data_IF_960320998192
#
_entry.id   IF_960320998192
#
_cell.length_a   1.000
_cell.length_b   1.000
_cell.length_c   1.000
_cell.angle_alpha   90.00
_cell.angle_beta   90.00
_cell.angle_gamma   90.00
#
_symmetry.space_group_name_H-M   'P 1'
#
loop_
_entity.id
_entity.type
_entity.pdbx_description
1 polymer ?
#
# COMPACT_ATOMS: atom_id res chain seq x y z
N UNK A 1 -3.74 3.36 13.44
CA UNK A 1 -4.00 2.19 12.50
C UNK A 1 -2.53 2.14 12.18
N UNK A 2 -1.92 1.35 12.13
CA UNK A 2 -0.97 0.69 11.35
C UNK A 2 -0.52 -0.43 9.95
N UNK A 3 -0.16 0.25 9.03
CA UNK A 3 -0.80 -0.45 7.55
C UNK A 3 0.43 -1.27 7.40
N UNK A 4 1.53 -1.37 7.34
CA UNK A 4 2.60 -2.40 7.68
C UNK A 4 3.82 -1.84 7.97
N UNK A 5 4.54 -2.85 8.21
CA UNK A 5 6.12 -2.53 9.33
C UNK A 5 7.69 -2.96 8.06
N UNK A 6 7.62 -2.10 7.02
CA UNK A 6 8.77 -2.59 6.11
C UNK A 6 9.90 -2.16 5.95
N UNK A 7 11.39 -2.40 5.25
CA UNK A 7 12.41 -1.88 5.49
C UNK A 7 12.47 -0.51 4.53
N UNK A 8 12.18 0.79 5.16
CA UNK A 8 11.99 1.89 4.49
C UNK A 8 13.16 2.93 5.32
N UNK A 9 14.04 4.01 4.75
CA UNK A 9 14.34 4.79 5.19
C UNK A 9 15.91 4.34 6.22
N UNK A 10 16.00 3.48 5.35
CA UNK A 10 17.69 2.72 6.10
C UNK A 10 18.83 3.93 5.92
N UNK A 11 18.21 5.41 5.80
CA UNK A 11 19.36 6.32 5.96
C UNK A 11 19.38 7.05 7.45
N UNK A 12 17.91 6.07 8.14
CA UNK A 12 17.91 6.46 9.77
C UNK A 12 17.44 5.46 10.11
N UNK A 13 17.30 4.28 10.00
CA UNK A 13 17.12 3.24 10.94
C UNK A 13 18.26 2.38 10.15
N UNK A 14 19.02 1.27 11.67
CA UNK A 14 20.02 0.57 10.88
C UNK A 14 19.07 -0.97 10.26
N UNK A 15 18.45 -1.26 10.67
CA UNK A 15 17.60 -2.53 10.66
C UNK A 15 16.46 -2.82 10.82
N UNK A 16 15.40 -3.39 10.32
CA UNK A 16 13.92 -4.06 10.67
C UNK A 16 13.91 -4.25 12.02
N UNK A 17 14.45 -4.61 12.81
CA UNK A 17 14.36 -4.51 14.10
C UNK A 17 14.21 -3.63 15.09
N UNK A 18 14.89 -2.05 14.87
CA UNK A 18 14.71 -0.74 15.16
C UNK A 18 13.58 0.00 15.19
N UNK A 19 13.27 -0.71 13.36
CA UNK A 19 12.06 0.13 13.29
C UNK A 19 10.55 -0.58 13.62
N UNK A 20 10.69 -1.85 13.70
CA UNK A 20 9.82 -2.64 14.85
C UNK A 20 9.64 -2.72 16.37
N UNK A 21 10.68 -1.94 16.70
CA UNK A 21 10.79 -1.67 18.26
C UNK A 21 10.32 0.01 18.35
N UNK A 22 10.59 1.06 17.55
CA UNK A 22 10.16 2.12 17.21
C UNK A 22 8.15 1.79 17.77
N UNK A 23 7.99 0.82 16.37
CA UNK A 23 6.43 0.66 16.44
C UNK A 23 5.86 0.16 18.03
N UNK A 24 6.77 -1.06 18.47
CA UNK A 24 6.39 -1.83 19.70
C UNK A 24 6.44 -0.55 20.66
N UNK A 25 7.12 0.94 20.77
CA UNK A 25 7.13 1.70 21.65
C UNK A 25 6.02 2.08 21.74
N UNK A 26 5.36 3.01 20.42
CA UNK A 26 4.35 3.83 19.72
C UNK A 26 2.87 2.96 20.46
N UNK A 27 2.54 1.78 20.23
CA UNK A 27 1.64 1.04 20.72
C UNK A 27 1.28 0.54 21.95
N UNK A 28 2.65 0.40 23.25
CA UNK A 28 2.69 0.03 24.29
C UNK A 28 2.16 1.89 24.83
N UNK A 29 2.63 2.95 24.04
CA UNK A 29 2.48 4.03 24.57
C UNK A 29 0.75 4.93 24.44
N UNK A 30 0.08 3.72 24.10
CA UNK A 30 -1.34 4.17 23.79
C UNK A 30 -1.89 4.19 25.17
N UNK A 31 -3.20 4.77 25.62
CA UNK A 31 -4.22 5.05 26.69
C UNK A 31 -4.59 3.06 26.40
N UNK A 32 -4.83 2.82 28.12
CA UNK A 32 -5.38 1.58 28.12
C UNK A 32 -6.28 0.86 27.60
N UNK A 33 -7.60 2.24 26.91
CA UNK A 33 -8.82 1.68 26.61
C UNK A 33 -8.15 2.03 24.76
N UNK A 34 -7.37 2.73 24.48
CA UNK A 34 -6.61 2.71 22.95
C UNK A 34 -6.83 1.86 22.26
N UNK A 35 -6.87 1.72 20.98
CA UNK A 35 -7.47 0.45 20.20
C UNK A 35 -6.02 0.47 18.89
N UNK A 36 -5.62 -0.23 18.61
CA UNK A 36 -4.60 -0.63 17.60
C UNK A 36 -5.50 -1.30 16.37
N UNK A 37 -5.21 -0.97 15.55
CA UNK A 37 -6.04 -1.14 14.11
C UNK A 37 -4.04 -1.79 12.70
N UNK A 38 -4.42 -3.25 12.88
CA UNK A 38 -3.18 -3.72 12.39
C UNK A 38 -3.55 -4.38 10.87
N UNK A 39 -2.45 -4.56 10.14
CA UNK A 39 -2.36 -5.48 8.76
C UNK A 39 -2.06 -6.66 9.72
N UNK A 40 -2.67 -7.93 9.93
CA UNK A 40 -1.99 -8.85 10.51
C UNK A 40 -1.66 -9.54 9.50
N UNK A 41 -1.61 -9.52 8.10
CA UNK A 41 -0.80 -10.09 7.02
C UNK A 41 0.57 -9.66 6.38
N UNK A 42 0.57 -8.66 7.33
CA UNK A 42 2.41 -8.46 7.04
C UNK A 42 2.97 -8.94 8.65
N UNK A 43 4.16 -9.84 8.44
CA UNK A 43 4.59 -10.39 8.96
C UNK A 43 4.81 -9.86 10.14
N UNK A 44 5.72 -8.92 9.96
CA UNK A 44 6.07 -8.10 11.04
C UNK A 44 5.39 -7.31 12.13
N UNK A 45 4.46 -6.85 11.40
CA UNK A 45 3.47 -6.48 12.16
C UNK A 45 2.43 -7.26 13.24
N UNK A 46 1.59 -7.88 12.78
CA UNK A 46 1.26 -9.11 12.81
C UNK A 46 1.91 -10.09 13.94
N UNK A 47 3.03 -10.41 13.71
CA UNK A 47 3.81 -10.95 14.93
C UNK A 47 3.93 -9.73 16.21
N UNK A 48 4.44 -8.86 15.94
CA UNK A 48 4.25 -7.23 16.84
C UNK A 48 3.06 -7.12 17.55
N UNK A 49 1.89 -7.57 16.88
CA UNK A 49 0.49 -7.00 17.87
C UNK A 49 0.32 -8.11 18.71
N UNK A 50 0.25 -9.07 18.36
CA UNK A 50 0.65 -10.45 19.39
C UNK A 50 1.26 -10.44 20.38
N UNK A 51 2.63 -9.84 20.36
CA UNK A 51 3.31 -10.17 21.52
C UNK A 51 3.21 -9.33 22.18
N UNK A 52 2.84 -7.60 21.82
CA UNK A 52 2.63 -6.41 22.57
C UNK A 52 0.73 -6.82 23.50
N UNK A 53 0.07 -7.56 22.97
CA UNK A 53 -1.25 -8.10 23.87
C UNK A 53 -2.07 -6.68 23.77
N UNK A 54 -1.66 -5.53 23.69
CA UNK A 54 -2.80 -4.12 23.32
C UNK A 54 -4.00 -4.56 22.74
N UNK A 55 -5.12 -4.09 23.34
CA UNK A 55 -6.91 -4.26 22.76
C UNK A 55 -6.19 -4.13 21.02
N UNK A 56 -6.05 -4.72 20.33
CA UNK A 56 -6.66 -4.97 18.95
C UNK A 56 -7.51 -5.45 17.63
N UNK A 57 -7.64 -4.77 16.98
CA UNK A 57 -8.26 -5.28 15.59
C UNK A 57 -7.46 -5.44 14.50
N UNK A 58 -7.72 -6.87 14.29
CA UNK A 58 -6.34 -7.59 12.58
C UNK A 58 -7.42 -7.22 11.27
N UNK A 59 -6.62 -6.43 10.19
CA UNK A 59 -7.35 -6.63 9.42
C UNK A 59 -6.54 -7.70 8.21
N UNK A 60 -7.11 -8.36 6.77
CA UNK A 60 -6.24 -8.41 5.83
C UNK A 60 -7.17 -9.67 5.08
N UNK A 61 -6.14 -10.06 4.43
CA UNK A 61 -6.84 -11.04 3.34
C UNK A 61 -6.44 -12.68 4.12
N UNK A 62 -5.73 -12.90 4.67
CA UNK A 62 -5.42 -14.12 5.36
C UNK A 62 -6.36 -14.51 6.39
N UNK A 63 -6.68 -15.82 6.73
CA UNK A 63 -7.47 -16.58 7.59
C UNK A 63 -6.23 -15.85 8.75
N UNK A 64 -7.38 -15.68 10.37
CA UNK A 64 -6.69 -14.99 11.71
C UNK A 64 -7.10 -14.12 11.69
N UNK A 65 -7.00 -13.00 10.62
CA UNK A 65 -7.84 -11.80 10.59
C UNK A 65 -9.00 -11.68 11.06
N UNK A 66 -9.52 -10.63 12.24
CA UNK A 66 -10.88 -10.01 12.79
C UNK A 66 -11.52 -9.52 11.49
N UNK A 67 -11.02 -9.00 10.64
CA UNK A 67 -11.52 -8.22 9.14
C UNK A 67 -11.19 -8.20 8.26
N UNK A 68 -12.17 -9.49 7.49
CA UNK A 68 -11.34 -9.91 6.50
C UNK A 68 -12.01 -9.63 5.07
N UNK A 69 -11.50 -9.81 3.78
CA UNK A 69 -12.28 -9.81 2.75
C UNK A 69 -12.15 -10.67 2.03
N UNK A 70 -13.25 -11.39 1.48
CA UNK A 70 -13.51 -12.70 0.86
C UNK A 70 -14.38 -12.66 -0.60
N UNK A 71 -13.75 -13.16 -1.69
CA UNK A 71 -14.83 -13.40 -2.93
C UNK A 71 -14.53 -12.09 -3.60
N UNK A 72 -13.42 -11.99 -3.93
CA UNK A 72 -12.46 -10.34 -4.35
C UNK A 72 -12.79 -11.12 -5.77
N UNK A 73 -12.89 -9.91 -6.82
CA UNK A 73 -13.32 -9.27 -7.76
C UNK A 73 -12.75 -8.24 -8.34
N UNK A 74 -11.21 -8.78 -8.76
CA UNK A 74 -10.84 -7.57 -9.50
C UNK A 74 -11.29 -7.06 -11.06
N UNK A 75 -10.86 -5.70 -10.67
CA UNK A 75 -11.33 -5.10 -12.60
C UNK A 75 -10.26 -3.95 -12.51
N UNK A 76 -10.88 -2.98 -13.90
CA UNK A 76 -9.65 -3.00 -14.85
C UNK A 76 -9.36 -1.15 -13.59
N UNK A 77 -10.25 -0.46 -12.60
CA UNK A 77 -10.14 0.41 -12.15
C UNK A 77 -10.61 0.01 -10.53
N UNK A 78 -10.80 -0.94 -9.66
CA UNK A 78 -11.42 -1.06 -8.66
C UNK A 78 -11.80 -2.91 -8.48
N UNK A 79 -11.95 -2.93 -7.34
CA UNK A 79 -12.30 -4.62 -6.78
C UNK A 79 -13.66 -4.09 -6.24
N UNK A 80 -14.26 -5.47 -5.73
CA UNK A 80 -15.60 -5.91 -5.70
C UNK A 80 -15.57 -6.75 -4.39
N UNK A 81 -15.97 -6.94 -3.09
CA UNK A 81 -15.58 -7.94 -2.27
C UNK A 81 -16.63 -8.03 -0.86
N UNK A 82 -16.58 -9.62 -0.60
CA UNK A 82 -17.57 -9.37 0.89
C UNK A 82 -16.61 -9.02 1.74
N UNK A 83 -16.88 -8.40 2.53
CA UNK A 83 -16.09 -8.65 4.09
C UNK A 83 -17.12 -8.96 5.48
N UNK A 84 -16.02 -9.56 5.92
CA UNK A 84 -16.53 -10.69 7.57
C UNK A 84 -15.34 -9.90 9.03
N UNK A 85 -16.43 -9.87 9.67
CA UNK A 85 -16.00 -9.76 11.31
C UNK A 85 -15.85 -11.12 11.88
N UNK A 86 -15.19 -11.70 12.30
CA UNK A 86 -15.37 -12.96 13.07
C UNK A 86 -15.79 -13.72 12.09
N UNK A 87 -15.30 -14.08 10.61
CA UNK A 87 -16.28 -15.01 10.25
C UNK A 87 -17.78 -14.61 10.18
N UNK A 88 -18.28 -13.63 10.23
CA UNK A 88 -19.36 -13.38 9.76
C UNK A 88 -19.70 -12.17 8.67
N UNK A 89 -20.64 -12.36 8.19
CA UNK A 89 -21.03 -10.89 6.78
C UNK A 89 -21.26 -9.79 7.65
N UNK A 90 -20.76 -8.55 7.66
CA UNK A 90 -20.95 -7.84 7.38
C UNK A 90 -21.59 -6.45 6.86
N UNK A 91 -20.96 -6.66 5.45
CA UNK A 91 -20.73 -5.72 4.49
C UNK A 91 -20.15 -6.05 3.70
N UNK A 92 -20.90 -5.74 2.52
CA UNK A 92 -20.17 -5.85 0.68
C UNK A 92 -19.36 -4.32 0.29
N UNK A 93 -18.47 -4.07 -0.09
CA UNK A 93 -17.37 -3.07 -0.36
C UNK A 93 -17.37 -3.35 -1.89
N UNK A 94 -17.69 -1.94 -2.40
CA UNK A 94 -17.11 -1.59 -4.32
C UNK A 94 -15.98 -0.29 -4.17
N UNK A 95 -14.80 -0.88 -4.57
CA UNK A 95 -13.68 0.28 -4.52
C UNK A 95 -14.13 0.92 -5.85
N UNK A 96 -13.44 2.31 -6.74
CA UNK A 96 -13.75 2.42 -7.72
C UNK A 96 -12.05 3.13 -7.58
N UNK A 97 -11.06 2.48 -7.04
CA UNK A 97 -9.70 2.38 -6.84
C UNK A 97 -9.18 1.16 -7.02
N UNK A 98 -8.09 0.67 -7.89
CA UNK A 98 -7.60 -0.32 -8.23
C UNK A 98 -6.24 -0.38 -7.43
N UNK A 99 -6.15 -1.98 -7.46
CA UNK A 99 -5.11 -3.05 -6.60
C UNK A 99 -5.36 -3.22 -5.88
N UNK A 100 -5.07 -4.37 -5.07
CA UNK A 100 -5.00 -5.32 -3.60
C UNK A 100 -4.86 -4.39 -2.87
N UNK A 101 -4.03 -3.09 -2.62
CA UNK A 101 -3.80 -2.43 -1.64
C UNK A 101 -4.24 -1.90 -0.99
N UNK A 102 -5.23 -1.58 -1.82
CA UNK A 102 -6.42 -0.63 -1.47
C UNK A 102 -7.58 -0.97 -0.57
N UNK A 103 -7.52 -2.65 -0.85
CA UNK A 103 -8.38 -3.61 -0.05
C UNK A 103 -8.12 -3.50 1.38
N UNK A 104 -6.66 -3.93 1.11
CA UNK A 104 -5.96 -3.76 3.01
C UNK A 104 -6.41 -2.09 3.18
N UNK A 105 -6.23 -1.09 2.56
CA UNK A 105 -6.60 0.47 2.89
C UNK A 105 -8.35 0.51 3.29
N UNK A 106 -9.07 -0.31 2.51
CA UNK A 106 -10.60 -0.21 2.59
C UNK A 106 -10.62 -0.90 3.97
N UNK A 107 -10.10 -2.06 4.45
CA UNK A 107 -10.27 -2.86 5.64
C UNK A 107 -10.15 -2.00 6.66
N UNK A 108 -9.07 -1.36 6.67
CA UNK A 108 -8.34 -0.74 7.86
C UNK A 108 -9.41 0.58 8.38
N UNK A 109 -9.82 1.51 7.22
CA UNK A 109 -10.83 2.67 7.18
C UNK A 109 -12.32 2.13 7.86
N UNK A 110 -12.63 1.17 7.31
CA UNK A 110 -13.55 -0.09 7.72
C UNK A 110 -13.76 -0.53 9.32
N UNK A 111 -12.45 -1.04 9.63
CA UNK A 111 -12.29 -1.30 11.27
C UNK A 111 -12.29 -0.17 11.99
N UNK A 112 -11.90 0.78 11.49
CA UNK A 112 -11.89 2.11 12.28
C UNK A 112 -13.40 2.23 12.66
N UNK A 113 -14.15 2.75 11.76
CA UNK A 113 -15.35 2.66 11.64
C UNK A 113 -16.33 1.78 12.31
N UNK A 114 -16.33 0.90 11.71
CA UNK A 114 -16.89 -0.14 12.90
C UNK A 114 -16.74 -0.23 14.47
N UNK A 115 -15.58 0.46 14.56
CA UNK A 115 -15.16 0.13 16.32
C UNK A 115 -15.83 2.12 16.69
N UNK A 116 -16.40 2.73 15.87
CA UNK A 116 -16.54 4.12 16.25
C UNK A 116 -17.92 3.82 15.59
N UNK A 117 -18.73 2.69 15.53
CA UNK A 117 -20.19 2.47 15.73
C UNK A 117 -21.26 3.00 14.58
N UNK A 118 -20.07 3.72 13.60
CA UNK A 118 -20.67 3.98 12.30
C UNK A 118 -21.26 3.38 11.84
N UNK A 119 -22.11 3.92 10.86
CA UNK A 119 -23.38 2.74 10.14
C UNK A 119 -22.29 1.91 8.75
N UNK A 120 -22.13 0.72 8.76
CA UNK A 120 -21.86 0.25 7.84
C UNK A 120 -22.05 0.59 6.75
N UNK A 121 -23.34 0.45 6.25
CA UNK A 121 -23.83 0.47 4.72
C UNK A 121 -23.34 2.25 4.00
N UNK A 122 -23.39 3.04 5.13
CA UNK A 122 -22.95 4.28 5.15
C UNK A 122 -21.30 4.79 4.76
N UNK A 123 -20.72 3.14 5.34
CA UNK A 123 -19.30 3.41 5.64
C UNK A 123 -18.61 2.71 3.48
N UNK A 124 -19.32 1.83 3.61
CA UNK A 124 -19.67 1.25 1.95
C UNK A 124 -19.94 1.69 0.58
N UNK A 125 -21.01 2.76 0.93
CA UNK A 125 -21.32 4.15 -0.10
C UNK A 125 -20.29 5.17 0.11
N UNK A 126 -19.58 5.02 1.09
CA UNK A 126 -18.75 6.14 1.03
C UNK A 126 -17.36 5.93 -0.09
N UNK A 127 -16.82 4.40 0.77
CA UNK A 127 -15.95 3.65 -0.02
C UNK A 127 -15.86 3.29 -1.47
N UNK A 128 -17.02 3.06 -2.10
CA UNK A 128 -17.74 3.08 -3.61
C UNK A 128 -17.71 4.67 -3.98
N UNK A 129 -17.41 5.70 -3.63
CA UNK A 129 -17.44 7.07 -3.96
C UNK A 129 -16.09 7.57 -3.72
N UNK A 130 -15.28 6.55 -3.22
CA UNK A 130 -13.55 7.57 -3.38
C UNK A 130 -12.95 7.17 -4.43
N UNK A 131 -12.13 8.78 -4.54
CA UNK A 131 -12.29 8.83 -6.62
C UNK A 131 -10.15 8.32 -5.86
N UNK A 132 -9.74 8.29 -5.09
CA UNK A 132 -8.57 8.10 -5.39
C UNK A 132 -7.59 9.25 -4.28
N UNK A 133 -6.15 9.42 -4.08
CA UNK A 133 -5.75 10.34 -3.51
C UNK A 133 -4.74 10.80 -4.81
N UNK A 134 -4.24 12.29 -5.40
CA UNK A 134 -3.46 12.86 -5.66
C UNK A 134 -2.21 12.09 -5.82
N UNK A 135 -1.69 11.62 -6.97
CA UNK A 135 -0.67 10.44 -7.32
C UNK A 135 -0.35 9.72 -7.04
N UNK A 136 -1.97 9.00 -6.66
CA UNK A 136 -1.82 7.13 -6.38
C UNK A 136 -2.92 6.96 -7.39
N UNK A 137 -2.55 6.34 -8.04
CA UNK A 137 -2.71 5.74 -9.48
C UNK A 137 -3.86 6.49 -10.15
N UNK A 138 -3.24 7.71 -10.50
CA UNK A 138 -4.57 8.69 -10.47
C UNK A 138 -4.14 9.38 -12.26
N UNK A 139 -5.38 9.04 -12.83
CA UNK A 139 -5.61 8.56 -14.22
C UNK A 139 -5.40 10.29 -14.66
N UNK A 140 -4.24 10.56 -14.97
CA UNK A 140 -4.37 11.96 -15.95
C UNK A 140 -4.75 12.27 -17.32
N UNK A 141 -5.17 11.34 -18.41
CA UNK A 141 -6.13 11.32 -19.50
C UNK A 141 -5.93 10.11 -20.09
N UNK A 142 -6.76 10.34 -21.56
CA UNK A 142 -6.68 9.23 -22.53
C UNK A 142 -6.88 9.71 -23.89
N UNK A 143 -5.91 9.15 -24.56
CA UNK A 143 -5.47 9.48 -25.71
C UNK A 143 -4.95 8.66 -26.90
N UNK A 144 -5.71 8.42 -28.14
CA UNK A 144 -5.17 7.31 -29.15
C UNK A 144 -4.74 6.19 -28.70
N UNK A 145 -5.86 5.73 -27.75
CA UNK A 145 -6.02 4.45 -26.87
C UNK A 145 -4.56 4.31 -25.86
N UNK A 146 -4.23 5.20 -25.75
CA UNK A 146 -3.11 5.36 -24.48
C UNK A 146 -3.35 6.09 -23.43
N UNK A 147 -3.51 5.20 -22.36
CA UNK A 147 -3.63 5.98 -21.00
C UNK A 147 -2.69 6.23 -19.82
N UNK A 148 -2.86 7.03 -19.70
CA UNK A 148 -1.69 8.38 -18.36
C UNK A 148 -1.82 7.67 -17.33
N UNK A 149 -1.48 7.06 -16.38
CA UNK A 149 -1.87 7.37 -14.78
C UNK A 149 -0.21 7.53 -13.93
N UNK A 150 -0.45 8.81 -13.30
CA UNK A 150 0.56 9.27 -12.20
C UNK A 150 0.54 8.09 -10.95
N UNK A 151 1.63 8.36 -10.55
CA UNK A 151 1.74 7.52 -9.08
C UNK A 151 3.15 7.71 -8.56
N UNK A 152 2.67 7.80 -6.97
CA UNK A 152 3.79 8.07 -6.24
C UNK A 152 5.07 7.22 -5.71
N UNK A 153 4.51 6.00 -6.16
CA UNK A 153 5.17 4.63 -5.52
C UNK A 153 6.86 5.19 -6.13
N UNK A 154 7.80 5.22 -4.64
CA UNK A 154 9.37 4.81 -4.82
C UNK A 154 9.67 4.15 -4.46
N UNK A 155 9.19 3.48 -3.57
CA UNK A 155 9.71 2.00 -3.21
C UNK A 155 9.42 0.72 -3.86
N UNK A 156 10.23 -0.49 -4.05
CA UNK A 156 10.43 -1.17 -5.03
C UNK A 156 8.52 -2.09 -4.53
N UNK A 157 7.97 -2.55 -3.65
CA UNK A 157 7.19 -3.03 -2.71
C UNK A 157 5.72 -1.79 -3.21
N UNK A 158 6.02 -0.17 -3.59
CA UNK A 158 4.79 0.35 -4.50
C UNK A 158 4.75 -0.05 -5.74
N UNK A 159 5.94 -0.15 -5.90
CA UNK A 159 6.37 -0.22 -7.66
C UNK A 159 5.39 -1.43 -8.23
N UNK A 160 5.83 -2.61 -7.64
CA UNK A 160 5.26 -3.81 -8.06
C UNK A 160 3.19 -4.34 -7.53
N UNK A 161 2.68 -3.14 -6.72
CA UNK A 161 1.45 -3.08 -6.69
C UNK A 161 1.13 -2.17 -7.73
N UNK A 162 1.61 -0.91 -7.74
CA UNK A 162 1.14 -0.47 -9.07
C UNK A 162 0.97 -1.04 -10.42
N UNK A 163 2.25 -1.70 -10.43
CA UNK A 163 2.11 -2.36 -12.09
C UNK A 163 1.11 -3.80 -11.73
N UNK A 164 1.06 -4.20 -10.88
CA UNK A 164 0.01 -5.37 -10.69
C UNK A 164 -1.17 -4.95 -11.01
N UNK A 165 -1.44 -3.37 -10.44
CA UNK A 165 -2.88 -2.94 -10.62
C UNK A 165 -3.41 -2.50 -12.06
N UNK A 166 -2.21 -2.17 -12.69
CA UNK A 166 -2.17 -1.81 -14.06
C UNK A 166 -2.23 -3.12 -14.97
N UNK A 167 -2.40 -4.36 -14.26
CA UNK A 167 -2.49 -5.79 -15.15
C UNK A 167 -3.95 -6.33 -15.02
N UNK A 168 -4.28 -5.68 -13.71
CA UNK A 168 -5.58 -6.08 -13.95
C UNK A 168 -6.55 -5.70 -14.88
N UNK A 169 -6.26 -4.42 -15.61
CA UNK A 169 -7.03 -4.12 -16.80
C UNK A 169 -6.40 -4.83 -18.34
N UNK A 170 -7.40 -4.81 -19.21
CA UNK A 170 -7.51 -4.94 -20.21
C UNK A 170 -6.16 -4.89 -21.32
N UNK A 171 -5.14 -3.90 -20.86
CA UNK A 171 -4.21 -3.11 -21.73
C UNK A 171 -3.17 -4.14 -22.47
N UNK A 172 -2.99 -4.21 -23.31
CA UNK A 172 -2.26 -4.69 -24.23
C UNK A 172 -0.79 -4.43 -24.31
N UNK A 173 -0.34 -3.74 -23.72
CA UNK A 173 1.18 -3.09 -22.98
C UNK A 173 1.12 -2.39 -21.61
N UNK A 174 1.70 -2.39 -20.59
CA UNK A 174 2.34 -1.47 -19.33
C UNK A 174 3.48 -0.59 -19.40
N UNK A 175 3.63 0.63 -20.10
CA UNK A 175 5.16 1.23 -20.21
C UNK A 175 5.05 1.91 -18.83
N UNK A 176 6.15 1.73 -17.91
CA UNK A 176 6.80 2.61 -17.01
C UNK A 176 7.38 3.23 -17.17
N UNK A 177 7.18 4.65 -16.95
CA UNK A 177 8.53 6.04 -16.68
C UNK A 177 8.37 5.88 -15.57
N UNK A 178 9.49 6.05 -15.00
CA UNK A 178 10.18 5.97 -13.86
C UNK A 178 11.10 6.95 -13.41
N UNK A 179 11.03 7.71 -12.34
CA UNK A 179 12.14 8.62 -11.83
C UNK A 179 12.48 8.72 -10.31
N UNK A 180 13.87 7.48 -10.59
CA UNK A 180 14.18 7.13 -9.21
C UNK A 180 14.75 8.83 -8.25
N UNK A 181 13.69 8.37 -7.28
CA UNK A 181 14.49 9.59 -5.98
C UNK A 181 15.34 9.59 -4.96
N UNK A 182 16.39 10.44 -5.08
CA UNK A 182 17.49 10.23 -4.26
C UNK A 182 18.61 9.37 -4.75
N UNK A 183 19.40 9.69 -4.73
CA UNK A 183 21.02 8.91 -5.08
C UNK A 183 21.13 7.72 -4.05
N UNK A 184 21.06 8.08 -2.58
CA UNK A 184 21.32 6.85 -1.62
C UNK A 184 20.46 5.92 -1.55
N UNK A 185 18.88 6.33 -1.64
CA UNK A 185 18.05 5.24 -1.77
C UNK A 185 18.07 4.44 -3.30
N UNK A 186 18.19 4.81 -4.40
CA UNK A 186 18.99 4.54 -5.93
C UNK A 186 19.81 3.24 -5.36
N UNK A 187 20.91 3.38 -5.05
CA UNK A 187 21.93 2.70 -4.96
C UNK A 187 21.85 1.28 -4.16
N UNK A 188 21.07 1.88 -2.76
CA UNK A 188 20.90 0.83 -1.64
C UNK A 188 20.22 0.01 -1.87
N UNK A 189 18.76 -0.05 -2.89
CA UNK A 189 17.71 -0.83 -3.56
C UNK A 189 17.74 -0.94 -4.92
N UNK A 190 18.94 -0.73 -5.23
CA UNK A 190 19.30 -1.28 -7.01
C UNK A 190 18.88 -2.57 -7.78
N UNK A 191 19.04 -3.69 -7.22
CA UNK A 191 18.47 -4.75 -7.39
C UNK A 191 17.26 -4.91 -6.93
N UNK A 192 16.33 -4.63 -5.90
CA UNK A 192 15.45 -4.30 -5.32
C UNK A 192 14.30 -3.85 -6.45
N UNK A 193 14.76 -2.81 -7.16
CA UNK A 193 14.44 -1.74 -8.11
C UNK A 193 14.08 -2.90 -8.95
N UNK A 194 15.62 -3.08 -9.82
CA UNK A 194 15.47 -4.12 -11.18
C UNK A 194 14.32 -4.98 -11.65
N UNK A 195 14.13 -5.80 -9.72
CA UNK A 195 12.72 -6.74 -9.38
C UNK A 195 11.54 -6.35 -9.76
N UNK A 196 11.60 -5.27 -9.30
CA UNK A 196 10.53 -4.52 -8.92
C UNK A 196 9.54 -4.29 -10.23
N UNK A 197 10.02 -4.08 -11.52
CA UNK A 197 9.53 -3.59 -12.56
C UNK A 197 9.44 -4.75 -13.62
N UNK A 198 9.43 -6.20 -13.58
CA UNK A 198 9.07 -7.41 -14.05
C UNK A 198 7.70 -7.15 -14.84
N UNK A 199 6.20 -6.53 -14.23
CA UNK A 199 5.09 -6.37 -14.66
C UNK A 199 4.91 -5.18 -15.90
N UNK A 200 5.61 -4.64 -16.33
CA UNK A 200 5.70 -3.51 -17.44
C UNK A 200 6.68 -3.95 -18.76
N UNK A 201 6.26 -3.83 -19.79
CA UNK A 201 6.80 -4.64 -21.18
C UNK A 201 7.56 -3.48 -21.84
N UNK A 202 7.62 -2.14 -21.13
CA UNK A 202 9.00 -1.26 -21.22
C UNK A 202 8.84 -0.55 -19.99
N UNK A 203 10.13 -0.35 -19.96
CA UNK A 203 10.73 0.65 -18.97
C UNK A 203 11.60 1.24 -19.54
N UNK A 204 11.31 2.94 -19.01
CA UNK A 204 12.04 3.78 -19.39
C UNK A 204 12.71 4.72 -17.78
N UNK A 205 13.71 4.85 -17.54
CA UNK A 205 14.51 5.61 -16.58
C UNK A 205 14.95 6.86 -16.13
N UNK A 206 14.24 7.63 -16.13
CA UNK A 206 14.89 9.22 -15.92
C UNK A 206 16.36 9.38 -14.94
N UNK A 207 16.83 10.33 -15.56
CA UNK A 207 18.04 11.31 -14.34
C UNK A 207 17.03 10.77 -12.69
N UNK A 208 18.78 10.46 -11.73
CA UNK A 208 17.56 10.65 -10.03
C UNK A 208 17.46 12.13 -10.11
N UNK A 209 16.44 11.95 -9.93
CA UNK A 209 15.91 13.33 -8.48
C UNK A 209 16.84 13.17 -7.04
N UNK A 210 17.78 14.21 -7.21
CA UNK A 210 18.22 14.23 -5.88
C UNK A 210 17.75 14.81 -4.89
N UNK A 211 16.77 15.08 -4.76
CA UNK A 211 16.27 16.21 -3.88
C UNK A 211 16.78 17.50 -2.98
N UNK A 212 16.28 18.15 -2.64
CA UNK A 212 16.93 19.51 -2.14
C UNK A 212 18.45 19.22 -1.33
N UNK A 213 19.20 18.22 -1.37
CA UNK A 213 19.99 18.11 -0.65
C UNK A 213 21.16 17.45 -1.42
N UNK A 214 22.08 18.60 -1.60
CA UNK A 214 23.34 19.44 -2.54
C UNK A 214 23.84 17.72 -2.96
N UNK A 215 23.90 17.93 -4.76
CA UNK A 215 24.50 17.52 -5.96
C UNK A 215 25.64 16.45 -5.52
N UNK A 216 25.11 15.33 -5.48
CA UNK A 216 26.50 14.26 -5.51
C UNK A 216 26.87 14.23 -7.04
N UNK A 217 27.92 14.54 -7.59
CA UNK A 217 28.50 14.32 -8.78
C UNK A 217 28.25 13.65 -9.82
N UNK A 218 28.04 14.02 -11.06
CA UNK A 218 27.55 13.31 -11.92
C UNK A 218 28.85 11.95 -12.40
N UNK A 219 28.28 10.46 -12.50
CA UNK A 219 28.67 9.78 -13.17
C UNK A 219 28.73 9.98 -14.12
N UNK A 220 30.16 10.84 -15.25
CA UNK A 220 30.29 10.17 -16.24
C UNK A 220 30.79 9.12 -16.72
N UNK A 221 30.13 7.94 -17.34
CA UNK A 221 30.28 6.86 -18.07
C UNK A 221 31.57 6.98 -18.82
N UNK A 222 32.72 6.82 -18.96
CA UNK A 222 33.42 6.48 -20.30
C UNK A 222 33.87 4.75 -20.94
#
# INVERSE_FOLDING_TARGET
VITNIDEDHLDHFRNIEEIRELFRRYIVSLPDDGLVVACGDCPTLGSLVREVGRRCITYGLQDGNRVRAEDIVLFEFGSKFRVTLNGQDICQITLNVPGVHNIYNALAALSVANHLQLPLERVSAILANFCGAQRRFELKGKANGIMVVDDYAHHPTEIRATLAAARTGAFKRVVRVFQPHRYSRTKKLANSFGQSFGDSDLTIITDVYGGCRKSCQMIQSA
#
